data_IF_421228295753
#
_entry.id   IF_421228295753
#
_cell.length_a   1.000
_cell.length_b   1.000
_cell.length_c   1.000
_cell.angle_alpha   90.00
_cell.angle_beta   90.00
_cell.angle_gamma   90.00
#
_symmetry.space_group_name_H-M   'P 1'
#
loop_
_entity.id
_entity.type
_entity.pdbx_description
1 polymer ?
#
# COMPACT_ATOMS: atom_id res chain seq x y z
N UNK A 1 4.56 33.62 -24.26
CA UNK A 1 4.35 32.67 -23.35
C UNK A 1 3.54 31.64 -22.95
N UNK A 2 1.98 31.99 -23.50
CA UNK A 2 1.16 30.82 -23.73
C UNK A 2 1.42 30.09 -25.00
N UNK A 3 1.84 30.68 -26.42
CA UNK A 3 2.28 30.07 -27.14
C UNK A 3 3.25 28.88 -26.70
N UNK A 4 4.79 29.77 -26.38
CA UNK A 4 5.81 28.78 -25.64
C UNK A 4 5.84 27.69 -25.06
N UNK A 5 4.77 27.75 -24.23
CA UNK A 5 4.19 26.63 -23.54
C UNK A 5 3.36 26.10 -24.04
N UNK A 6 2.55 26.55 -24.75
CA UNK A 6 1.87 25.27 -25.79
C UNK A 6 2.53 24.68 -26.64
N UNK A 7 3.47 25.24 -27.11
CA UNK A 7 4.81 24.27 -27.88
C UNK A 7 5.53 23.35 -26.73
N UNK A 8 6.25 23.60 -25.84
CA UNK A 8 7.00 23.20 -25.15
C UNK A 8 5.73 21.94 -24.16
N UNK A 9 4.84 22.04 -24.29
CA UNK A 9 3.93 20.78 -23.97
C UNK A 9 3.62 19.82 -25.01
N UNK A 10 3.47 20.71 -26.07
CA UNK A 10 3.33 19.53 -27.09
C UNK A 10 4.66 18.71 -27.73
N UNK A 11 5.47 19.10 -27.57
CA UNK A 11 6.88 18.70 -28.10
C UNK A 11 6.90 17.77 -26.37
N UNK A 12 6.42 17.98 -25.44
CA UNK A 12 6.70 17.17 -24.02
C UNK A 12 5.55 15.35 -24.03
N UNK A 13 4.23 16.04 -24.97
CA UNK A 13 3.28 14.87 -25.00
C UNK A 13 3.81 13.93 -26.33
N UNK A 14 4.65 14.83 -27.35
CA UNK A 14 5.21 13.64 -28.10
C UNK A 14 5.82 12.59 -27.78
N UNK A 15 6.87 13.44 -26.90
CA UNK A 15 8.08 12.41 -26.03
C UNK A 15 7.61 11.52 -24.76
N UNK A 16 6.42 11.97 -24.76
CA UNK A 16 5.53 10.96 -23.41
C UNK A 16 4.53 9.71 -24.27
N UNK A 17 4.08 10.27 -25.58
CA UNK A 17 3.77 8.82 -26.27
C UNK A 17 4.05 8.10 -27.58
N UNK A 18 5.45 8.69 -27.63
CA UNK A 18 6.56 7.99 -28.12
C UNK A 18 7.26 6.66 -26.88
N UNK A 19 6.21 5.13 -27.70
CA UNK A 19 6.39 4.07 -26.90
C UNK A 19 8.00 3.94 -26.42
N UNK A 20 8.82 4.34 -25.55
CA UNK A 20 9.98 4.24 -25.61
C UNK A 20 11.15 5.09 -25.13
N UNK A 21 10.77 6.67 -25.50
CA UNK A 21 10.89 7.44 -24.80
C UNK A 21 11.99 7.51 -23.98
N UNK A 22 13.20 7.95 -23.88
CA UNK A 22 14.49 7.95 -22.89
C UNK A 22 14.03 8.22 -21.49
N UNK A 23 13.50 8.04 -20.66
CA UNK A 23 13.47 8.26 -19.28
C UNK A 23 13.89 9.36 -18.73
N UNK A 24 15.27 9.81 -19.34
CA UNK A 24 16.20 10.66 -19.08
C UNK A 24 15.91 12.09 -19.85
N UNK A 25 15.74 11.78 -20.86
CA UNK A 25 15.03 13.09 -22.06
C UNK A 25 13.65 13.68 -21.54
N UNK A 26 12.46 12.96 -21.03
CA UNK A 26 11.17 13.83 -20.76
C UNK A 26 11.77 13.96 -18.91
N UNK A 27 12.32 13.81 -18.55
CA UNK A 27 12.96 14.06 -16.74
C UNK A 27 14.00 15.55 -17.09
N UNK A 28 14.21 15.73 -17.89
CA UNK A 28 15.27 16.93 -18.32
C UNK A 28 14.63 17.83 -18.63
N UNK A 29 13.38 17.35 -19.84
CA UNK A 29 12.29 18.79 -20.33
C UNK A 29 11.82 18.83 -18.98
N UNK A 30 11.23 17.99 -18.34
CA UNK A 30 10.20 18.22 -17.50
C UNK A 30 10.95 18.82 -15.90
N UNK A 31 12.45 18.84 -16.27
CA UNK A 31 13.47 20.29 -14.74
C UNK A 31 13.17 21.35 -15.65
N UNK A 32 13.45 21.40 -17.00
CA UNK A 32 13.55 22.88 -17.23
C UNK A 32 11.96 23.50 -17.30
N UNK A 33 10.90 22.97 -17.68
CA UNK A 33 9.73 23.26 -17.73
C UNK A 33 9.54 23.67 -16.25
N UNK A 34 9.46 23.13 -15.26
CA UNK A 34 9.64 23.05 -13.67
C UNK A 34 9.84 24.26 -13.27
N UNK A 35 11.04 24.81 -13.88
CA UNK A 35 12.05 26.40 -13.78
C UNK A 35 11.31 27.32 -14.14
N UNK A 36 10.92 27.02 -15.49
CA UNK A 36 10.25 27.94 -16.31
C UNK A 36 9.21 28.72 -15.49
N UNK A 37 8.30 27.29 -14.84
CA UNK A 37 6.84 27.24 -14.20
C UNK A 37 7.38 28.15 -12.96
N UNK A 38 8.01 27.76 -11.94
CA UNK A 38 8.32 28.73 -11.37
C UNK A 38 9.15 29.75 -11.29
N UNK A 39 9.74 30.44 -12.62
CA UNK A 39 10.00 31.72 -12.51
C UNK A 39 8.85 32.35 -12.84
N UNK A 40 7.96 32.35 -13.58
CA UNK A 40 6.30 32.48 -13.91
C UNK A 40 5.54 32.57 -13.06
N UNK A 41 5.54 32.06 -11.56
CA UNK A 41 4.96 31.43 -10.81
C UNK A 41 3.56 30.85 -10.91
N UNK A 42 3.63 30.11 -12.29
CA UNK A 42 2.38 29.67 -12.47
C UNK A 42 2.16 28.58 -11.93
N UNK A 43 3.76 27.90 -11.02
CA UNK A 43 3.45 26.78 -10.18
C UNK A 43 2.79 26.52 -8.80
N UNK A 44 1.84 28.05 -8.46
CA UNK A 44 1.32 27.84 -7.29
C UNK A 44 -0.49 28.00 -7.99
N UNK A 45 -0.89 28.06 -8.84
CA UNK A 45 -1.87 28.60 -8.94
C UNK A 45 -2.57 29.74 -8.68
N UNK A 46 -2.00 30.95 -9.51
CA UNK A 46 -2.66 32.10 -9.45
C UNK A 46 -3.93 32.53 -9.71
N UNK A 47 -5.33 32.73 -9.55
CA UNK A 47 -6.64 32.80 -9.75
C UNK A 47 -6.12 34.03 -10.60
N UNK A 48 -5.39 34.82 -10.71
CA UNK A 48 -5.45 35.84 -11.59
C UNK A 48 -4.65 35.88 -13.08
N UNK A 49 -4.25 34.64 -12.98
CA UNK A 49 -3.56 34.26 -14.26
C UNK A 49 -4.45 33.79 -16.01
N UNK A 50 -3.68 33.63 -16.68
CA UNK A 50 -4.79 33.60 -18.00
C UNK A 50 -4.72 31.77 -17.84
N UNK A 51 -6.21 31.56 -17.94
CA UNK A 51 -6.50 30.13 -17.85
C UNK A 51 -6.04 29.51 -18.80
N UNK A 52 -5.34 29.97 -20.27
CA UNK A 52 -4.75 28.69 -20.82
C UNK A 52 -3.33 28.56 -20.65
N UNK A 53 -2.86 29.26 -19.57
CA UNK A 53 -1.45 29.11 -19.62
C UNK A 53 -1.21 28.30 -17.78
N UNK A 54 -2.55 28.66 -17.04
CA UNK A 54 -3.41 26.77 -15.91
C UNK A 54 -3.38 25.94 -16.54
N UNK A 55 -4.12 25.78 -17.71
CA UNK A 55 -4.47 24.96 -17.91
C UNK A 55 -3.02 24.06 -18.71
N UNK A 56 -2.28 24.63 -19.49
CA UNK A 56 -1.16 24.12 -19.90
C UNK A 56 0.11 23.47 -18.25
N UNK A 57 0.12 24.48 -17.48
CA UNK A 57 0.48 24.29 -16.48
C UNK A 57 0.10 23.23 -15.72
N UNK A 58 -0.80 22.68 -15.67
CA UNK A 58 -1.93 21.78 -15.10
C UNK A 58 -1.40 20.39 -15.90
N UNK A 59 -1.51 20.26 -17.48
CA UNK A 59 -1.35 19.16 -17.66
C UNK A 59 0.45 18.95 -17.78
N UNK A 60 1.06 19.67 -18.03
CA UNK A 60 2.77 19.41 -17.50
C UNK A 60 2.67 19.02 -16.27
N UNK A 61 1.99 19.33 -15.29
CA UNK A 61 2.40 18.59 -13.97
C UNK A 61 1.59 16.80 -13.84
N UNK A 62 0.18 16.86 -15.00
CA UNK A 62 -0.19 15.62 -14.71
C UNK A 62 0.47 14.69 -15.36
N UNK A 63 1.17 15.16 -16.77
CA UNK A 63 2.23 14.11 -17.18
C UNK A 63 3.38 14.07 -16.44
N UNK A 64 3.36 14.91 -15.52
CA UNK A 64 5.28 14.83 -14.25
C UNK A 64 4.61 13.39 -13.53
N UNK A 65 3.49 13.77 -13.15
CA UNK A 65 2.75 12.48 -12.14
C UNK A 65 2.88 11.33 -12.70
N UNK A 66 2.65 11.07 -14.08
CA UNK A 66 2.72 9.81 -14.69
C UNK A 66 3.84 9.05 -14.75
N UNK A 67 4.79 10.22 -15.55
CA UNK A 67 6.29 10.05 -15.83
C UNK A 67 6.85 9.62 -14.33
N UNK A 68 6.82 10.26 -13.39
CA UNK A 68 7.09 9.64 -11.82
C UNK A 68 6.82 8.33 -11.87
N UNK A 69 6.27 7.83 -11.90
CA UNK A 69 4.98 6.41 -11.62
C UNK A 69 6.05 5.43 -12.74
N UNK A 70 6.08 5.82 -13.88
CA UNK A 70 6.83 5.22 -14.70
C UNK A 70 8.06 4.69 -14.67
N UNK A 71 8.92 5.75 -14.09
CA UNK A 71 10.17 5.70 -13.25
C UNK A 71 10.19 4.75 -11.76
N UNK A 72 9.15 4.62 -11.07
CA UNK A 72 8.81 4.17 -9.95
C UNK A 72 9.06 5.11 -8.87
N UNK A 73 8.99 6.51 -9.12
CA UNK A 73 9.58 6.78 -7.55
C UNK A 73 8.48 7.51 -6.70
N UNK A 74 7.97 7.00 -5.83
CA UNK A 74 6.39 7.36 -5.11
C UNK A 74 6.92 8.98 -4.53
N UNK A 75 7.88 8.69 -4.13
CA UNK A 75 8.31 10.77 -3.26
C UNK A 75 8.24 11.51 -4.42
N UNK A 76 8.60 11.45 -5.87
CA UNK A 76 8.34 12.30 -6.70
C UNK A 76 7.00 12.39 -7.19
N UNK A 77 6.16 11.48 -7.27
CA UNK A 77 4.69 11.07 -7.72
C UNK A 77 4.32 12.05 -6.53
N UNK A 78 4.04 11.87 -5.41
CA UNK A 78 3.75 12.45 -4.00
C UNK A 78 3.80 13.78 -4.26
N UNK A 79 4.96 14.29 -4.53
CA UNK A 79 5.08 16.02 -4.44
C UNK A 79 4.70 16.81 -6.07
N UNK A 80 4.11 15.72 -7.13
CA UNK A 80 3.73 16.01 -8.16
C UNK A 80 2.20 16.40 -7.61
N UNK A 81 1.68 15.35 -7.28
CA UNK A 81 -0.14 15.14 -6.76
C UNK A 81 -0.26 16.64 -5.74
N UNK A 82 1.00 16.73 -4.78
CA UNK A 82 0.39 17.81 -4.00
C UNK A 82 0.74 19.50 -4.80
N UNK A 83 1.33 19.03 -5.31
CA UNK A 83 1.49 20.62 -6.28
C UNK A 83 0.10 20.90 -7.64
N UNK A 84 -0.72 19.51 -7.64
CA UNK A 84 -1.79 19.61 -8.62
C UNK A 84 -2.74 19.83 -7.42
N UNK A 85 -3.09 19.54 -6.45
CA UNK A 85 -4.36 19.85 -5.21
C UNK A 85 -4.80 21.09 -5.58
N UNK A 86 -4.16 21.82 -5.52
CA UNK A 86 -4.15 23.72 -5.41
C UNK A 86 -5.54 23.63 -7.45
N UNK A 87 -4.59 23.22 -7.82
CA UNK A 87 -5.44 23.42 -9.47
C UNK A 87 -6.78 22.87 -9.48
N UNK A 88 -6.83 21.61 -8.32
CA UNK A 88 -8.19 20.92 -8.42
C UNK A 88 -9.25 21.37 -7.15
N UNK A 89 -9.17 21.79 -6.14
CA UNK A 89 -9.53 22.62 -4.99
C UNK A 89 -9.76 23.73 -5.57
N UNK A 90 -9.37 25.09 -5.82
CA UNK A 90 -9.61 25.89 -5.85
C UNK A 90 -10.13 26.63 -7.24
N UNK A 91 -9.30 26.49 -8.29
CA UNK A 91 -9.76 26.48 -9.79
C UNK A 91 -10.55 26.06 -10.52
N UNK A 92 -10.94 24.92 -10.14
CA UNK A 92 -12.81 23.93 -10.99
C UNK A 92 -13.66 24.78 -9.66
N UNK A 93 -13.39 24.63 -8.92
CA UNK A 93 -14.58 25.30 -7.76
C UNK A 93 -14.84 26.61 -8.15
N UNK A 94 -13.87 27.69 -8.29
CA UNK A 94 -14.49 28.95 -8.90
C UNK A 94 -14.76 28.82 -10.64
N UNK A 95 -14.79 27.79 -11.24
CA UNK A 95 -14.91 27.69 -12.70
C UNK A 95 -14.51 28.37 -13.60
N UNK A 96 -12.84 28.40 -13.09
CA UNK A 96 -11.92 29.50 -13.78
C UNK A 96 -11.43 28.60 -14.97
N UNK A 97 -11.28 27.35 -14.89
CA UNK A 97 -10.76 26.19 -15.52
C UNK A 97 -11.63 24.95 -15.93
N UNK A 98 -11.55 24.79 -17.22
CA UNK A 98 -12.34 23.75 -17.60
C UNK A 98 -11.80 22.47 -16.77
N UNK A 99 -12.86 20.96 -16.49
CA UNK A 99 -12.09 20.30 -16.02
C UNK A 99 -11.30 18.94 -17.04
N UNK A 100 -10.96 18.58 -16.34
CA UNK A 100 -9.58 17.83 -17.06
C UNK A 100 -10.16 16.61 -17.57
N UNK A 101 -9.47 15.67 -18.54
CA UNK A 101 -10.15 14.38 -18.81
C UNK A 101 -9.06 13.24 -17.99
N UNK A 102 -8.32 14.11 -17.66
CA UNK A 102 -7.00 12.97 -16.80
C UNK A 102 -7.47 13.06 -15.32
N UNK A 103 -8.33 13.84 -14.69
CA UNK A 103 -8.78 14.08 -13.90
C UNK A 103 -8.90 12.95 -12.96
N UNK A 104 -9.62 11.90 -13.50
CA UNK A 104 -10.43 11.03 -12.59
C UNK A 104 -9.04 9.75 -12.73
N UNK A 105 -7.93 9.98 -13.57
CA UNK A 105 -7.00 8.70 -13.57
C UNK A 105 -5.82 9.44 -12.15
N UNK A 106 -5.80 10.51 -12.29
CA UNK A 106 -4.75 11.16 -11.36
C UNK A 106 -5.42 10.76 -10.01
N UNK A 107 -6.61 11.20 -10.04
CA UNK A 107 -7.34 10.19 -8.58
C UNK A 107 -7.42 9.08 -8.43
N UNK A 108 -7.99 8.12 -9.66
CA UNK A 108 -7.25 6.75 -8.93
C UNK A 108 -5.70 6.22 -8.71
N UNK A 109 -5.20 7.14 -9.23
CA UNK A 109 -3.54 6.52 -9.11
C UNK A 109 -3.14 7.10 -7.63
N UNK A 110 -3.51 8.24 -7.01
CA UNK A 110 -3.54 8.86 -5.91
C UNK A 110 -4.31 7.97 -4.94
N UNK A 111 -5.49 7.50 -5.30
CA UNK A 111 -5.89 6.62 -4.10
C UNK A 111 -5.14 4.76 -3.98
N UNK A 112 -5.03 4.10 -5.28
CA UNK A 112 -4.32 3.61 -5.22
C UNK A 112 -2.44 3.77 -4.76
N UNK A 113 -2.20 4.76 -4.73
CA UNK A 113 -1.00 4.72 -4.30
C UNK A 113 -0.88 4.53 -2.44
N UNK A 114 -2.16 5.60 -2.02
CA UNK A 114 -2.42 5.42 -0.32
C UNK A 114 -2.35 3.81 0.13
N UNK A 115 -2.71 3.15 -0.98
CA UNK A 115 -3.37 1.65 -0.65
C UNK A 115 -2.35 0.82 -0.86
N UNK A 116 -1.46 1.21 -1.31
CA UNK A 116 -0.17 0.30 -1.71
C UNK A 116 0.74 0.40 -0.36
N UNK A 117 0.52 2.19 0.16
CA UNK A 117 1.36 2.44 1.12
C UNK A 117 0.98 2.42 2.45
N UNK A 118 -0.20 1.33 2.48
CA UNK A 118 -1.31 1.03 3.72
C UNK A 118 -1.64 2.38 4.58
N UNK A 119 -2.11 3.33 3.76
CA UNK A 119 -2.42 4.49 4.50
C UNK A 119 -3.97 4.89 4.33
N UNK A 120 -4.38 3.58 4.68
CA UNK A 120 -6.39 3.67 5.19
C UNK A 120 -6.95 4.56 5.15
N UNK A 121 -6.37 5.18 6.55
CA UNK A 121 -6.80 6.38 6.81
C UNK A 121 -7.56 7.55 6.05
N UNK A 122 -6.13 7.67 5.25
CA UNK A 122 -6.08 9.22 4.46
C UNK A 122 -6.56 8.41 3.48
N UNK A 123 -6.76 7.17 2.97
CA UNK A 123 -7.50 6.59 1.84
C UNK A 123 -9.68 6.93 1.91
N UNK A 124 -9.84 6.29 3.46
CA UNK A 124 -11.13 6.73 3.58
C UNK A 124 -11.44 8.33 3.79
N UNK A 125 -10.51 9.45 4.60
CA UNK A 125 -11.10 10.50 4.21
C UNK A 125 -11.04 11.23 3.02
N UNK A 126 -10.20 10.56 1.72
CA UNK A 126 -10.29 10.96 0.67
C UNK A 126 -11.58 10.83 0.16
N UNK A 127 -12.11 9.77 -0.05
CA UNK A 127 -13.07 8.60 -0.05
C UNK A 127 -14.47 8.92 -0.08
N UNK A 128 -14.40 10.25 1.03
CA UNK A 128 -15.80 10.76 1.75
C UNK A 128 -15.53 12.48 1.20
N UNK A 129 -14.92 12.87 0.72
CA UNK A 129 -14.43 13.91 0.48
C UNK A 129 -14.87 14.25 -1.14
N UNK A 130 -14.71 13.03 -1.77
CA UNK A 130 -15.34 12.53 -3.18
C UNK A 130 -16.64 13.09 -3.61
N UNK A 131 -17.23 13.92 -4.52
CA UNK A 131 -18.45 13.97 -5.14
C UNK A 131 -19.05 12.55 -5.61
N UNK A 132 -20.43 12.18 -5.64
CA UNK A 132 -21.01 10.79 -5.48
C UNK A 132 -20.75 10.67 -7.89
N UNK A 133 -20.87 11.56 -8.16
CA UNK A 133 -20.47 11.39 -9.84
C UNK A 133 -18.80 11.44 -10.19
N UNK A 134 -18.08 11.41 -9.48
CA UNK A 134 -16.71 10.86 -9.38
C UNK A 134 -15.98 9.29 -8.85
N UNK A 135 -16.96 9.24 -8.05
CA UNK A 135 -17.30 7.70 -7.89
C UNK A 135 -17.65 7.09 -9.17
N UNK A 136 -18.14 7.11 -9.20
CA UNK A 136 -19.11 6.08 -10.70
C UNK A 136 -18.02 5.93 -11.99
N UNK A 137 -16.94 6.56 -11.64
CA UNK A 137 -15.72 6.34 -12.69
C UNK A 137 -14.72 4.98 -12.60
N UNK A 138 -14.74 4.66 -13.68
CA UNK A 138 -14.09 3.29 -13.90
C UNK A 138 -12.51 3.47 -13.04
N UNK A 139 -12.12 4.82 -13.52
CA UNK A 139 -10.69 4.83 -12.69
C UNK A 139 -10.31 4.66 -11.32
N UNK A 140 -11.51 5.29 -10.52
CA UNK A 140 -11.54 5.61 -9.20
C UNK A 140 -12.62 4.26 -8.49
N UNK A 141 -13.39 4.06 -9.33
CA UNK A 141 -13.42 2.29 -8.94
C UNK A 141 -13.07 1.16 -8.49
N UNK A 142 -12.07 0.99 -9.19
CA UNK A 142 -10.08 -0.15 -9.53
C UNK A 142 -10.38 -0.29 -7.76
N UNK A 143 -9.54 1.44 -6.95
CA UNK A 143 -9.17 1.15 -6.32
C UNK A 143 -10.07 0.80 -4.96
N UNK A 144 -11.13 1.30 -5.15
CA UNK A 144 -12.05 1.00 -4.21
C UNK A 144 -12.78 -0.41 -3.91
N UNK A 145 -12.98 -1.10 -5.51
CA UNK A 145 -12.93 -2.21 -5.10
C UNK A 145 -12.03 -3.04 -5.03
N UNK A 146 -10.66 -2.86 -5.17
CA UNK A 146 -9.53 -3.18 -4.37
C UNK A 146 -9.22 -3.49 -3.15
N UNK A 147 -10.20 -2.07 -2.28
CA UNK A 147 -9.89 -1.91 -0.73
C UNK A 147 -10.95 -3.02 -0.39
N UNK A 148 -12.12 -2.78 -1.04
CA UNK A 148 -13.29 -3.79 -0.41
C UNK A 148 -12.31 -5.10 -0.30
N UNK A 149 -12.25 -5.90 -1.61
CA UNK A 149 -11.65 -7.26 -1.68
C UNK A 149 -10.76 -7.47 -0.78
N UNK A 150 -9.65 -6.42 -0.59
CA UNK A 150 -8.49 -6.86 0.68
C UNK A 150 -9.32 -6.67 2.42
N UNK A 151 -10.38 -5.88 2.37
CA UNK A 151 -10.84 -5.73 3.34
C UNK A 151 -11.52 -7.33 3.92
N UNK A 152 -12.14 -7.67 2.44
CA UNK A 152 -12.87 -9.01 2.83
C UNK A 152 -11.53 -10.54 2.70
N UNK A 153 -10.74 -10.21 2.33
CA UNK A 153 -9.79 -11.18 2.76
C UNK A 153 -10.16 -12.10 0.73
N UNK A 154 -10.46 -11.42 0.25
CA UNK A 154 -10.84 -11.74 -1.18
C UNK A 154 -9.74 -12.01 -2.21
N UNK A 155 -7.98 -11.93 -1.87
CA UNK A 155 -7.17 -11.69 -2.37
C UNK A 155 -6.94 -12.51 -3.90
N UNK A 156 -7.88 -13.68 -4.27
CA UNK A 156 -7.87 -13.88 -5.66
C UNK A 156 -8.62 -13.15 -6.05
N UNK A 157 -10.01 -11.96 -6.22
CA UNK A 157 -10.56 -11.09 -6.65
C UNK A 157 -9.08 -9.96 -7.14
N UNK A 158 -7.99 -9.60 -5.88
CA UNK A 158 -7.44 -8.98 -6.01
C UNK A 158 -6.62 -8.93 -7.47
N UNK A 159 -5.43 -10.22 -7.31
CA UNK A 159 -4.86 -11.11 -8.51
C UNK A 159 -5.60 -10.79 -9.92
N UNK A 160 -7.03 -11.19 -9.80
CA UNK A 160 -6.87 -10.73 -11.21
C UNK A 160 -7.78 -9.43 -11.75
N UNK A 161 -7.60 -8.49 -10.80
CA UNK A 161 -7.45 -7.27 -11.13
C UNK A 161 -6.51 -6.70 -11.74
N UNK A 162 -5.22 -7.38 -11.48
CA UNK A 162 -4.02 -7.41 -11.89
C UNK A 162 -4.26 -7.01 -14.06
N UNK A 163 -5.35 -8.01 -14.25
CA UNK A 163 -5.41 -8.10 -16.13
C UNK A 163 -6.54 -6.83 -16.34
N UNK A 164 -7.39 -6.51 -15.60
CA UNK A 164 -8.32 -5.38 -15.85
C UNK A 164 -7.85 -4.16 -15.64
N UNK A 165 -6.28 -3.45 -16.04
CA UNK A 165 -5.97 -2.42 -15.56
C UNK A 165 -6.02 -1.77 -17.14
N UNK A 166 -6.64 -0.46 -16.92
CA UNK A 166 -6.72 0.41 -18.21
C UNK A 166 -5.35 1.10 -18.76
N UNK A 167 -4.32 0.98 -17.92
CA UNK A 167 -3.06 2.14 -18.30
C UNK A 167 -2.18 1.39 -17.50
N UNK A 168 -0.84 1.54 -18.05
CA UNK A 168 0.61 0.86 -17.63
C UNK A 168 0.62 1.56 -16.14
N UNK A 169 0.30 3.09 -15.92
CA UNK A 169 1.03 3.70 -14.50
C UNK A 169 0.30 3.22 -13.62
N UNK A 170 -0.98 2.65 -13.52
CA UNK A 170 -1.12 1.25 -12.34
C UNK A 170 -0.35 0.28 -11.88
N UNK A 171 0.10 -0.43 -13.04
CA UNK A 171 0.41 -1.37 -13.12
C UNK A 171 2.13 -1.67 -11.93
N UNK A 172 2.82 -0.81 -12.02
CA UNK A 172 3.59 -0.56 -11.15
C UNK A 172 3.30 -0.31 -9.33
N UNK A 173 1.79 0.69 -9.38
CA UNK A 173 1.51 0.51 -7.69
C UNK A 173 1.01 -0.91 -7.38
N UNK A 174 0.41 -1.47 -8.51
CA UNK A 174 -0.11 -2.59 -8.28
C UNK A 174 0.59 -3.92 -7.78
N UNK A 175 1.26 -3.54 -8.41
CA UNK A 175 2.47 -4.83 -8.38
C UNK A 175 3.14 -4.92 -7.15
N UNK A 176 3.49 -3.29 -6.40
CA UNK A 176 3.84 -2.75 -5.03
C UNK A 176 2.65 -3.60 -4.36
N UNK A 177 1.36 -3.20 -4.37
CA UNK A 177 0.59 -3.68 -3.53
C UNK A 177 0.41 -5.24 -3.36
N UNK A 178 0.85 -6.02 -4.21
CA UNK A 178 0.73 -7.25 -4.48
C UNK A 178 1.94 -7.74 -3.61
N UNK A 179 3.14 -7.56 -3.29
CA UNK A 179 4.30 -7.46 -2.80
C UNK A 179 3.61 -7.41 -0.97
N UNK A 180 2.73 -6.30 -0.87
CA UNK A 180 2.21 -6.00 0.54
C UNK A 180 0.94 -7.39 1.29
N UNK A 181 0.67 -7.50 -0.29
CA UNK A 181 -0.77 -8.60 0.17
C UNK A 181 -0.09 -9.91 0.07
N UNK A 182 0.82 -10.45 -0.48
CA UNK A 182 1.77 -11.66 -0.08
C UNK A 182 2.16 -11.84 1.39
N UNK A 183 2.80 -10.41 1.30
CA UNK A 183 3.49 -10.65 3.11
C UNK A 183 1.97 -10.57 4.26
N UNK A 184 0.99 -10.33 4.00
CA UNK A 184 -0.43 -10.39 4.80
C UNK A 184 -1.06 -12.14 4.52
N UNK A 185 -0.78 -12.30 3.21
CA UNK A 185 -1.10 -14.04 3.37
C UNK A 185 -0.18 -14.50 3.95
N UNK A 186 1.31 -14.59 4.08
CA UNK A 186 1.70 -15.17 4.50
C UNK A 186 1.78 -15.15 6.31
N UNK A 187 1.69 -13.92 6.81
CA UNK A 187 1.20 -13.89 8.05
C UNK A 187 -0.05 -14.39 8.52
N UNK A 188 -1.02 -14.54 8.15
CA UNK A 188 -2.41 -15.03 7.69
C UNK A 188 -1.68 -17.06 8.10
N UNK A 189 -1.12 -18.03 6.81
CA UNK A 189 -0.63 -18.53 6.83
C UNK A 189 0.12 -18.81 8.18
N UNK A 190 1.30 -18.09 8.91
CA UNK A 190 2.09 -18.60 9.84
C UNK A 190 1.19 -19.12 11.13
N UNK A 191 0.00 -18.11 11.35
CA UNK A 191 -0.45 -18.25 12.79
C UNK A 191 -2.07 -19.58 12.44
N UNK A 192 -2.06 -19.73 10.82
CA UNK A 192 -3.21 -20.21 10.81
C UNK A 192 -2.83 -21.75 10.50
N UNK A 193 -1.86 -22.54 10.53
CA UNK A 193 -1.76 -23.64 9.77
C UNK A 193 -0.02 -24.06 10.40
N UNK A 194 0.19 -24.90 10.93
CA UNK A 194 1.76 -25.92 12.11
C UNK A 194 2.57 -26.46 10.76
N UNK A 195 1.87 -26.82 9.17
CA UNK A 195 2.68 -26.64 8.31
C UNK A 195 2.02 -26.85 7.30
N UNK A 196 2.21 -26.34 5.91
CA UNK A 196 1.99 -26.52 4.84
C UNK A 196 2.66 -27.00 3.50
N UNK A 197 1.76 -27.80 2.32
CA UNK A 197 3.09 -28.29 1.01
C UNK A 197 3.18 -27.32 -0.08
N UNK A 198 4.24 -27.65 -0.46
CA UNK A 198 4.68 -26.22 -1.38
C UNK A 198 3.57 -26.54 -2.32
N UNK A 199 3.19 -27.34 -2.83
CA UNK A 199 2.29 -26.68 -3.88
C UNK A 199 1.22 -26.41 -3.50
N UNK A 200 0.44 -26.31 -2.16
CA UNK A 200 -0.73 -25.63 -1.69
C UNK A 200 -0.14 -24.01 -1.32
N UNK A 201 1.16 -23.73 -0.74
CA UNK A 201 1.89 -22.77 -0.65
C UNK A 201 2.21 -22.13 -1.55
N UNK A 202 2.74 -22.51 -3.21
CA UNK A 202 2.11 -21.97 -4.08
C UNK A 202 1.05 -21.00 -4.73
N UNK A 203 0.34 -22.01 -4.54
CA UNK A 203 -1.39 -21.63 -4.76
C UNK A 203 -1.60 -20.92 -4.18
N UNK A 204 -1.72 -20.67 -2.98
CA UNK A 204 -1.86 -19.44 -1.75
C UNK A 204 -1.25 -18.44 -2.19
N UNK A 205 0.07 -18.64 -2.48
CA UNK A 205 0.77 -16.94 -3.00
C UNK A 205 1.13 -16.60 -3.94
N UNK A 206 0.15 -16.76 -4.59
CA UNK A 206 -0.09 -17.23 -6.41
C UNK A 206 1.60 -17.10 -7.24
N UNK A 207 2.53 -17.81 -6.55
CA UNK A 207 3.49 -18.54 -7.02
C UNK A 207 3.18 -19.28 -8.72
N UNK A 208 3.79 -18.60 -9.73
CA UNK A 208 3.58 -20.13 -11.16
C UNK A 208 4.42 -20.94 -10.89
N UNK A 209 4.16 -22.21 -11.34
CA UNK A 209 4.85 -23.77 -10.98
C UNK A 209 6.18 -23.24 -11.46
N UNK A 210 6.68 -22.62 -12.32
CA UNK A 210 8.17 -22.48 -12.81
C UNK A 210 9.23 -21.34 -11.30
N UNK A 211 7.92 -21.12 -10.29
CA UNK A 211 9.11 -20.03 -9.52
C UNK A 211 9.40 -20.57 -7.94
N UNK A 212 9.77 -21.79 -8.32
CA UNK A 212 9.91 -22.49 -7.16
C UNK A 212 11.22 -21.79 -6.62
N UNK A 213 12.22 -21.50 -6.99
CA UNK A 213 13.08 -20.42 -6.48
C UNK A 213 12.74 -19.44 -5.42
N UNK A 214 11.47 -18.62 -6.10
CA UNK A 214 11.21 -17.34 -5.24
C UNK A 214 10.51 -17.82 -4.23
N UNK A 215 9.91 -18.49 -4.15
CA UNK A 215 9.17 -19.08 -3.23
C UNK A 215 10.12 -20.11 -1.76
N UNK A 216 11.03 -20.02 -2.15
CA UNK A 216 11.82 -20.60 -1.33
C UNK A 216 12.90 -19.95 -0.68
N UNK A 217 13.02 -18.57 -1.54
CA UNK A 217 13.74 -16.91 -1.55
C UNK A 217 12.95 -16.58 -0.13
N UNK A 218 11.91 -16.61 -0.68
CA UNK A 218 10.67 -15.77 0.53
C UNK A 218 10.41 -16.23 1.73
N UNK A 219 10.35 -17.90 1.55
CA UNK A 219 10.10 -19.13 2.85
C UNK A 219 11.51 -18.79 4.11
N UNK A 220 12.84 -18.41 3.36
CA UNK A 220 14.14 -17.90 3.91
C UNK A 220 13.65 -16.71 4.57
N UNK A 221 13.25 -15.67 3.73
CA UNK A 221 13.45 -14.77 4.32
C UNK A 221 12.48 -14.82 5.34
N UNK A 222 11.42 -15.43 5.81
CA UNK A 222 10.92 -15.63 6.57
C UNK A 222 11.01 -16.76 8.06
N UNK A 223 11.73 -17.52 7.05
CA UNK A 223 12.63 -18.43 8.45
C UNK A 223 11.67 -19.76 8.45
N UNK A 224 11.03 -20.07 7.36
CA UNK A 224 10.22 -21.47 7.17
C UNK A 224 11.35 -22.46 6.61
N UNK A 225 11.02 -23.83 7.54
CA UNK A 225 11.91 -24.53 7.42
C UNK A 225 11.10 -25.35 6.45
N UNK A 226 11.95 -25.80 5.17
CA UNK A 226 11.70 -26.93 4.19
C UNK A 226 11.96 -28.19 5.10
N UNK A 227 10.85 -29.25 4.61
CA UNK A 227 11.85 -30.63 5.29
C UNK A 227 12.05 -31.08 3.74
N UNK A 228 12.92 -31.99 3.40
CA UNK A 228 13.49 -32.30 1.81
C UNK A 228 12.62 -33.79 1.54
N UNK A 229 12.21 -34.32 2.90
CA UNK A 229 11.44 -35.83 2.69
C UNK A 229 9.78 -35.78 2.34
N UNK A 230 9.18 -34.49 2.75
CA UNK A 230 7.70 -34.18 2.72
C UNK A 230 7.58 -33.30 1.82
N UNK A 231 8.63 -32.34 0.91
CA UNK A 231 8.00 -30.98 0.64
C UNK A 231 6.91 -30.04 1.21
N UNK A 232 6.91 -30.34 2.50
CA UNK A 232 6.19 -29.82 3.37
C UNK A 232 7.18 -28.36 4.20
N UNK A 233 6.63 -26.95 4.16
CA UNK A 233 7.03 -25.92 5.22
C UNK A 233 6.74 -26.30 6.56
N UNK A 234 7.08 -26.19 7.26
CA UNK A 234 7.06 -26.16 8.43
C UNK A 234 7.45 -24.45 9.28
N UNK A 235 6.51 -23.74 10.07
CA UNK A 235 6.60 -22.67 10.20
C UNK A 235 6.57 -22.47 11.78
N UNK A 236 7.68 -21.19 11.88
CA UNK A 236 7.93 -20.77 13.24
C UNK A 236 6.76 -20.68 14.22
N UNK A 237 6.47 -21.63 15.11
CA UNK A 237 5.40 -21.39 16.45
C UNK A 237 5.45 -20.12 16.73
N UNK A 238 4.30 -19.08 16.62
CA UNK A 238 4.13 -18.01 17.04
C UNK A 238 4.17 -17.74 18.56
N UNK A 239 4.46 -16.63 19.01
CA UNK A 239 4.70 -16.14 20.03
C UNK A 239 3.20 -16.02 20.75
N UNK A 240 2.17 -15.93 20.11
CA UNK A 240 1.32 -15.89 21.10
C UNK A 240 0.42 -17.42 21.65
N UNK A 241 0.80 -17.28 22.95
CA UNK A 241 0.64 -18.96 23.17
C UNK A 241 -1.33 -19.06 22.57
N UNK A 242 -0.79 -20.58 21.60
CA UNK A 242 -2.44 -21.10 21.13
C UNK A 242 -2.65 -21.51 22.50
N UNK A 243 -4.23 -20.89 22.74
CA UNK A 243 -4.41 -21.96 24.25
C UNK A 243 -5.01 -23.48 23.73
N UNK A 244 -4.89 -24.12 22.94
CA UNK A 244 -5.02 -25.07 22.36
C UNK A 244 -3.47 -26.14 21.99
N UNK A 245 -3.02 -25.25 21.66
CA UNK A 245 -2.16 -26.15 21.32
C UNK A 245 -1.09 -26.43 23.34
N UNK A 246 -0.99 -25.91 23.89
CA UNK A 246 -0.90 -25.26 25.43
C UNK A 246 -1.75 -26.53 26.29
N UNK A 247 -3.07 -27.13 25.70
CA UNK A 247 -3.57 -28.14 26.44
C UNK A 247 -3.36 -29.30 25.59
N UNK A 248 -2.75 -29.75 24.22
CA UNK A 248 -2.32 -30.94 23.57
C UNK A 248 -1.10 -31.64 23.98
N UNK A 249 -0.25 -31.22 25.02
CA UNK A 249 0.74 -32.05 25.28
C UNK A 249 0.85 -32.79 26.29
N UNK A 250 0.94 -33.99 26.04
CA UNK A 250 0.75 -34.98 27.34
C UNK A 250 2.18 -35.39 27.95
N UNK A 251 2.26 -35.05 29.05
CA UNK A 251 2.97 -36.38 29.79
C UNK A 251 4.11 -37.22 29.33
N UNK A 252 5.41 -36.81 29.09
CA UNK A 252 6.62 -37.12 28.42
C UNK A 252 8.11 -36.90 28.61
N UNK A 253 8.07 -36.18 29.88
CA UNK A 253 9.12 -35.63 30.31
C UNK A 253 9.56 -36.04 31.98
N UNK A 254 10.31 -37.09 32.07
CA UNK A 254 10.85 -37.56 33.72
C UNK A 254 11.06 -36.80 34.49
N UNK A 255 10.56 -37.00 35.40
CA UNK A 255 10.70 -36.59 36.97
C UNK A 255 11.71 -36.14 37.40
N UNK A 256 12.84 -35.47 36.63
CA UNK A 256 14.27 -34.39 37.24
C UNK A 256 14.01 -33.12 37.02
N UNK A 257 12.97 -33.09 36.42
CA UNK A 257 13.02 -31.49 36.46
C UNK A 257 12.05 -30.73 37.11
N UNK A 258 11.59 -31.27 38.57
CA UNK A 258 10.72 -30.81 39.50
C UNK A 258 11.24 -29.79 40.57
N UNK A 259 12.90 -29.75 40.62
CA UNK A 259 13.36 -29.40 42.04
C UNK A 259 14.01 -28.06 41.52
N UNK A 260 13.74 -27.16 40.16
CA UNK A 260 14.09 -26.17 39.50
C UNK A 260 13.32 -24.89 39.66
N UNK A 261 11.55 -25.67 40.04
CA UNK A 261 10.82 -24.68 39.88
C UNK A 261 10.20 -24.04 41.83
N UNK A 262 11.22 -23.61 42.55
CA UNK A 262 10.45 -22.79 43.09
C UNK A 262 10.60 -21.25 42.72
N UNK A 263 9.29 -21.00 42.34
CA UNK A 263 9.10 -19.88 42.23
C UNK A 263 8.10 -19.22 40.91
N UNK A 264 8.23 -20.42 39.71
CA UNK A 264 7.43 -19.89 38.45
C UNK A 264 6.52 -20.66 38.13
N UNK A 265 4.90 -20.28 38.95
CA UNK A 265 4.24 -21.24 38.09
C UNK A 265 3.97 -21.10 36.95
N UNK A 266 3.14 -22.67 36.08
CA UNK A 266 3.18 -22.41 34.70
C UNK A 266 1.96 -21.77 34.44
N UNK A 267 1.99 -21.21 33.73
CA UNK A 267 0.96 -20.27 32.50
C UNK A 267 -0.30 -21.07 32.46
N UNK A 268 -0.98 -21.10 32.91
CA UNK A 268 -2.74 -21.29 32.41
C UNK A 268 -3.72 -20.41 32.84
N UNK A 269 -3.87 -19.06 32.09
CA UNK A 269 -4.94 -18.34 31.93
C UNK A 269 -3.56 -17.10 32.09
N UNK A 270 -4.77 -15.62 32.34
CA UNK A 270 -3.87 -14.45 32.57
C UNK A 270 -3.40 -14.41 34.11
N UNK A 271 -2.11 -13.99 33.63
CA UNK A 271 -1.42 -14.26 35.36
C UNK A 271 -1.89 -13.82 36.55
N UNK A 272 -2.19 -14.35 37.31
CA UNK A 272 -2.46 -13.49 38.81
C UNK A 272 -2.06 -12.54 39.02
N UNK A 273 -0.99 -12.22 38.92
CA UNK A 273 -0.79 -10.56 39.03
C UNK A 273 -2.01 -9.66 38.39
N UNK A 274 -2.19 -9.95 37.08
CA UNK A 274 -3.46 -9.14 36.64
C UNK A 274 -4.82 -9.26 37.38
N UNK A 275 -5.16 -10.38 37.91
CA UNK A 275 -6.30 -9.86 38.46
C UNK A 275 -6.20 -9.82 40.05
N UNK A 276 -4.93 -10.11 40.94
CA UNK A 276 -4.96 -9.73 42.26
C UNK A 276 -4.16 -8.35 42.12
N UNK A 277 -3.62 -7.83 41.37
CA UNK A 277 -2.85 -6.83 41.44
C UNK A 277 -3.67 -5.48 41.64
N UNK A 278 -4.81 -5.39 40.77
CA UNK A 278 -5.31 -4.13 40.88
C UNK A 278 -6.43 -4.11 42.59
N UNK A 279 -6.66 -5.94 42.82
CA UNK A 279 -7.42 -5.74 43.79
C UNK A 279 -6.50 -5.40 45.18
N UNK A 280 -5.24 -6.01 45.11
CA UNK A 280 -4.19 -5.58 46.23
C UNK A 280 -4.05 -4.30 46.42
N UNK A 281 -3.71 -3.27 45.24
CA UNK A 281 -3.47 -1.86 44.87
C UNK A 281 -4.17 -0.99 45.48
N UNK A 282 -6.00 -1.75 45.28
CA UNK A 282 -7.33 -1.01 45.86
C UNK A 282 -7.29 -1.00 47.74
N UNK A 283 -7.35 -2.38 47.80
CA UNK A 283 -7.46 -2.49 49.53
C UNK A 283 -5.80 -1.59 50.35
N UNK A 284 -4.66 -1.56 49.30
CA UNK A 284 -3.37 -0.89 50.02
C UNK A 284 -4.02 0.62 49.84
N UNK A 285 -4.59 0.92 49.11
CA UNK A 285 -5.19 2.48 48.84
C UNK A 285 -5.99 3.10 50.49
N UNK A 286 -6.83 1.93 49.95
CA UNK A 286 -7.99 2.06 51.33
C UNK A 286 -7.56 1.88 52.72
N UNK A 287 -6.57 1.36 52.76
CA UNK A 287 -5.99 1.50 54.52
C UNK A 287 -4.34 2.43 54.74
N UNK A 288 -4.62 3.23 53.15
CA UNK A 288 -3.61 4.50 53.68
C UNK A 288 -4.90 5.64 54.38
N UNK A 289 -6.05 5.31 53.47
CA UNK A 289 -6.83 6.20 54.18
C UNK A 289 -7.20 6.46 55.27
N UNK A 290 -7.08 5.33 56.32
CA UNK A 290 -7.62 5.16 57.78
C UNK A 290 -6.13 5.73 58.43
#
# INVERSE_FOLDING_TARGET
MSAELQQSLSELQQAFDAQGGDKAEVSQKLAKLKLELAQSGLYFAPPTADPQDLVAARSILEIGAFHALRQGNLKSYAAYNFALQPFYSNLESESIIPASPNRPVTLGLHLLALLSEGLLTEFHTLVETLKVEQLNDVFVRLPVDLERWLMEGAYNKVYRARDRVPREEFGFLLERLMGTVRGQIAATIESSYPSLPLSSAATLLFFKAGETSALTAFANERGWVLSPSTQTFTFPKSTRPDIALAAVEPSGASSAAVDALKGKGVMRGVPMVSMVGPALKLAQQLETIV
#
